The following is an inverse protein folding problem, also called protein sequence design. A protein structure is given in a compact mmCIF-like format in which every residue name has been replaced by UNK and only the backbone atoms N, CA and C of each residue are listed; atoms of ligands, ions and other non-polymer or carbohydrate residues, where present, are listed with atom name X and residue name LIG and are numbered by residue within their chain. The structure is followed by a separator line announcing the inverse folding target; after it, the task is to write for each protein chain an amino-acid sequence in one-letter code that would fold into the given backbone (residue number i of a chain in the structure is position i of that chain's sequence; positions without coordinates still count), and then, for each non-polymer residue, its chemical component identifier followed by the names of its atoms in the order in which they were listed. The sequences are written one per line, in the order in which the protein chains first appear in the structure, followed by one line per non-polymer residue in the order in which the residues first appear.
data_IF_719670252828
#
_entry.id   IF_719670252828
#
_cell.length_a   1.000
_cell.length_b   1.000
_cell.length_c   1.000
_cell.angle_alpha   90.00
_cell.angle_beta   90.00
_cell.angle_gamma   90.00
#
_symmetry.space_group_name_H-M   'P 1'
#
loop_
_entity.id
_entity.type
_entity.pdbx_description
1 polymer ?
#
# COMPACT_ATOMS: atom_id res chain seq x y z
N UNK A 1 6.65 -56.67 -7.84
CA UNK A 1 6.97 -55.21 -8.30
C UNK A 1 6.11 -54.05 -9.35
N UNK A 2 5.49 -53.74 -9.26
CA UNK A 2 4.76 -52.79 -10.15
C UNK A 2 4.99 -51.59 -9.16
N UNK A 3 5.60 -50.57 -9.68
CA UNK A 3 5.67 -48.96 -9.51
C UNK A 3 4.39 -48.10 -9.71
N UNK A 4 4.14 -47.64 -8.25
CA UNK A 4 2.94 -46.62 -8.41
C UNK A 4 3.29 -45.86 -9.19
N UNK A 5 2.41 -45.32 -10.52
CA UNK A 5 2.75 -44.15 -11.14
C UNK A 5 2.50 -42.52 -9.91
N UNK A 6 3.38 -42.42 -9.93
CA UNK A 6 3.83 -40.81 -9.28
C UNK A 6 2.56 -39.97 -10.05
N UNK A 7 1.82 -39.11 -8.99
CA UNK A 7 0.78 -38.45 -9.28
C UNK A 7 1.55 -36.81 -9.17
N UNK A 8 1.85 -36.57 -11.03
CA UNK A 8 2.17 -35.29 -10.98
C UNK A 8 1.18 -34.15 -10.80
N UNK A 9 1.32 -33.83 -9.30
CA UNK A 9 1.08 -32.70 -9.06
C UNK A 9 0.89 -31.30 -9.49
N UNK A 10 0.28 -31.03 -10.15
CA UNK A 10 -0.10 -29.93 -11.11
C UNK A 10 0.82 -28.65 -10.67
N UNK A 11 2.04 -28.46 -11.33
CA UNK A 11 2.89 -27.25 -11.15
C UNK A 11 1.40 -25.83 -11.35
N UNK A 12 1.35 -25.32 -10.12
CA UNK A 12 0.23 -24.36 -10.31
C UNK A 12 0.70 -23.21 -11.85
N UNK A 13 -0.26 -22.97 -12.49
CA UNK A 13 -0.52 -22.21 -13.20
C UNK A 13 -0.58 -20.37 -13.02
N UNK A 14 0.71 -20.11 -12.50
CA UNK A 14 1.19 -18.89 -11.66
C UNK A 14 2.41 -18.36 -13.00
N UNK A 15 1.19 -17.55 -13.60
CA UNK A 15 1.74 -16.42 -14.88
C UNK A 15 2.88 -15.32 -14.19
N UNK A 16 3.97 -15.14 -14.61
CA UNK A 16 4.57 -14.38 -14.25
C UNK A 16 4.38 -13.01 -15.24
N UNK A 17 4.26 -11.90 -13.83
CA UNK A 17 4.61 -10.46 -15.01
C UNK A 17 5.29 -9.94 -14.79
N UNK A 18 6.18 -9.12 -15.80
CA UNK A 18 7.07 -8.69 -15.88
C UNK A 18 7.24 -6.83 -15.92
N UNK A 19 7.87 -6.43 -15.22
CA UNK A 19 8.42 -4.98 -15.29
C UNK A 19 9.60 -4.46 -15.54
N UNK A 20 9.74 -3.53 -16.65
CA UNK A 20 10.86 -3.77 -16.82
C UNK A 20 11.43 -1.88 -16.85
N UNK A 21 12.47 -2.13 -15.72
CA UNK A 21 12.69 -0.28 -15.31
C UNK A 21 14.36 0.21 -15.59
N UNK A 22 14.37 1.21 -16.68
CA UNK A 22 15.86 1.36 -16.70
C UNK A 22 16.19 2.74 -15.96
N UNK A 23 16.55 2.35 -14.52
CA UNK A 23 17.20 3.48 -13.69
C UNK A 23 19.10 4.37 -14.46
N UNK A 24 19.06 5.42 -14.41
CA UNK A 24 20.33 5.97 -15.06
C UNK A 24 20.38 7.36 -14.26
N UNK A 25 20.57 7.40 -13.37
CA UNK A 25 20.88 8.60 -12.28
C UNK A 25 22.47 9.22 -13.25
N UNK A 26 22.05 10.43 -12.55
CA UNK A 26 23.33 11.37 -12.86
C UNK A 26 24.65 10.88 -11.50
N UNK A 27 26.03 10.78 -11.78
CA UNK A 27 26.53 10.08 -10.96
C UNK A 27 26.96 11.01 -9.58
N UNK A 28 26.58 11.94 -9.37
CA UNK A 28 26.60 12.94 -8.03
C UNK A 28 25.28 13.03 -7.94
N UNK A 29 24.54 12.53 -7.81
CA UNK A 29 22.97 12.59 -7.67
C UNK A 29 22.58 11.76 -6.24
N UNK A 30 21.93 12.06 -4.96
CA UNK A 30 21.05 11.14 -4.54
C UNK A 30 20.58 9.95 -5.06
N UNK A 31 20.06 9.72 -6.20
CA UNK A 31 19.45 8.76 -6.97
C UNK A 31 20.91 7.72 -7.60
N UNK A 32 21.52 8.55 -7.72
CA UNK A 32 23.00 7.58 -8.29
C UNK A 32 23.71 6.75 -6.87
N UNK A 33 23.88 7.88 -5.47
CA UNK A 33 23.88 6.77 -4.62
C UNK A 33 23.00 6.28 -3.67
N UNK A 34 21.72 6.30 -3.86
CA UNK A 34 20.87 5.16 -3.28
C UNK A 34 21.26 3.27 -5.02
N UNK A 35 21.42 3.87 -6.07
CA UNK A 35 21.31 3.03 -7.16
C UNK A 35 22.72 2.53 -6.49
N UNK A 36 23.68 2.84 -5.90
CA UNK A 36 24.79 2.27 -5.43
C UNK A 36 24.66 1.06 -4.43
N UNK A 37 23.44 1.90 -3.64
CA UNK A 37 23.20 1.16 -2.20
C UNK A 37 23.06 0.01 -2.30
N UNK A 38 21.65 0.13 -3.41
CA UNK A 38 20.62 -1.40 -3.88
C UNK A 38 21.82 -2.27 -4.85
N UNK A 39 22.80 -1.90 -5.86
CA UNK A 39 23.78 -2.74 -6.43
C UNK A 39 24.87 -3.64 -5.85
N UNK A 40 24.78 -3.12 -4.63
CA UNK A 40 26.01 -3.57 -3.74
C UNK A 40 25.95 -4.80 -3.65
N UNK A 41 24.81 -5.62 -3.24
CA UNK A 41 24.16 -7.12 -2.89
C UNK A 41 24.30 -7.72 -4.15
N UNK A 42 24.31 -8.80 -4.46
CA UNK A 42 23.39 -10.14 -5.21
C UNK A 42 22.10 -9.78 -6.25
N UNK A 43 22.31 -9.96 -7.84
CA UNK A 43 20.95 -9.38 -8.23
C UNK A 43 19.31 -10.12 -7.26
N UNK A 44 19.42 -10.73 -6.80
CA UNK A 44 18.50 -11.77 -6.39
C UNK A 44 18.18 -10.94 -4.71
N UNK A 45 19.33 -10.07 -3.92
CA UNK A 45 18.87 -9.46 -2.99
C UNK A 45 18.76 -8.03 -3.71
N UNK A 46 19.20 -7.47 -4.09
CA UNK A 46 18.54 -6.48 -5.30
C UNK A 46 17.21 -6.15 -5.18
N UNK A 47 16.88 -7.26 -5.59
CA UNK A 47 15.47 -7.36 -5.98
C UNK A 47 14.54 -7.81 -4.80
N UNK A 48 15.24 -8.49 -4.46
CA UNK A 48 14.27 -8.53 -2.71
C UNK A 48 14.22 -7.46 -2.19
N UNK A 49 15.18 -6.43 -1.91
CA UNK A 49 15.01 -5.12 -1.40
C UNK A 49 14.48 -3.96 -2.06
N UNK A 50 14.17 -3.76 -3.39
CA UNK A 50 13.28 -3.28 -4.08
C UNK A 50 11.83 -4.06 -4.32
N UNK A 51 12.01 -4.81 -4.08
CA UNK A 51 10.21 -5.70 -4.09
C UNK A 51 9.52 -5.46 -2.80
N UNK A 52 10.79 -5.31 -1.89
CA UNK A 52 10.12 -4.71 -0.22
C UNK A 52 9.75 -3.65 -0.07
N UNK A 53 10.67 -2.64 -0.61
CA UNK A 53 10.56 -1.53 -0.55
C UNK A 53 8.75 -1.00 -1.39
N UNK A 54 8.29 -1.95 -2.65
CA UNK A 54 7.43 -1.64 -3.23
C UNK A 54 6.38 -1.99 -2.56
N UNK A 55 6.54 -2.94 -2.06
CA UNK A 55 5.34 -3.42 -1.20
C UNK A 55 4.99 -2.71 -0.08
N UNK A 56 5.65 -1.81 1.00
CA UNK A 56 5.47 -1.62 1.94
C UNK A 56 4.70 -0.41 1.32
N UNK A 57 5.31 0.47 -0.06
CA UNK A 57 4.40 1.61 0.12
C UNK A 57 3.77 1.47 -0.95
N UNK A 58 3.58 -0.02 -2.02
CA UNK A 58 1.82 0.37 -2.88
C UNK A 58 1.29 -0.50 -2.96
N UNK A 59 1.27 -1.99 -1.98
CA UNK A 59 0.53 -2.96 -2.33
C UNK A 59 -0.87 -2.72 -1.53
N UNK A 60 -0.76 -2.02 -0.73
CA UNK A 60 -2.63 -1.52 -0.04
C UNK A 60 -3.22 -0.78 -1.29
N UNK A 61 -2.57 0.33 -1.70
CA UNK A 61 -3.14 0.83 -2.72
C UNK A 61 -3.65 0.06 -3.77
N UNK A 62 -2.30 -0.68 -4.50
CA UNK A 62 -2.62 -1.46 -5.59
C UNK A 62 -3.92 -2.73 -5.14
N UNK A 63 -4.31 -2.99 -4.21
CA UNK A 63 -5.68 -3.67 -3.73
C UNK A 63 -6.55 -2.78 -3.21
N UNK A 64 -6.74 -1.29 -3.16
CA UNK A 64 -7.39 -0.92 -2.83
C UNK A 64 -8.03 -0.51 -4.77
N UNK A 65 -7.65 -0.47 -6.23
CA UNK A 65 -7.58 0.50 -6.70
C UNK A 65 -7.97 -0.65 -7.48
N UNK A 66 -7.63 -1.64 -7.82
CA UNK A 66 -7.95 -3.34 -8.93
C UNK A 66 -7.47 -4.17 -8.31
N UNK A 67 -7.38 -4.76 -6.91
CA UNK A 67 -7.71 -5.87 -6.47
C UNK A 67 -8.81 -6.47 -5.52
N UNK A 68 -8.95 -7.46 -5.22
CA UNK A 68 -10.26 -8.82 -5.18
C UNK A 68 -10.26 -9.09 -3.66
N UNK A 69 -9.86 -8.01 -2.80
CA UNK A 69 -9.87 -8.15 -1.43
C UNK A 69 -11.26 -7.77 -0.65
N UNK A 70 -11.79 -8.25 0.02
CA UNK A 70 -12.61 -7.91 1.67
C UNK A 70 -11.92 -6.23 2.30
N UNK A 71 -12.98 -5.02 2.28
CA UNK A 71 -12.40 -4.72 3.59
C UNK A 71 -11.84 -4.52 4.82
N UNK A 72 -11.96 -5.95 5.10
CA UNK A 72 -11.23 -5.89 6.36
C UNK A 72 -10.12 -6.93 5.82
N UNK A 73 -9.57 -7.78 4.79
CA UNK A 73 -8.17 -7.50 4.41
C UNK A 73 -7.59 -6.66 4.03
N UNK A 74 -8.28 -5.00 3.10
CA UNK A 74 -7.65 -4.34 2.86
C UNK A 74 -7.39 -3.66 4.14
N UNK A 75 -7.88 -3.40 4.81
CA UNK A 75 -7.68 -2.55 6.23
C UNK A 75 -6.48 -3.19 6.95
N UNK A 76 -6.42 -4.34 6.72
CA UNK A 76 -4.89 -5.11 7.31
C UNK A 76 -3.84 -5.24 7.07
N UNK A 77 -4.54 -5.12 5.64
CA UNK A 77 -2.68 -4.87 4.44
C UNK A 77 -2.67 -3.79 4.74
N UNK A 78 -2.98 -2.50 5.24
CA UNK A 78 -2.84 -1.13 4.85
C UNK A 78 -2.07 -0.97 6.67
N UNK A 79 -2.69 -1.64 7.42
CA UNK A 79 -1.89 -1.18 8.73
C UNK A 79 -0.73 -2.13 8.49
N UNK A 80 -0.38 -2.99 8.12
CA UNK A 80 1.28 -3.99 8.25
C UNK A 80 1.58 -3.04 6.91
N UNK A 81 1.70 -2.25 6.17
CA UNK A 81 1.95 -1.53 5.31
C UNK A 81 3.01 -0.26 5.82
N UNK A 82 2.21 0.26 6.92
CA UNK A 82 1.79 1.56 7.69
C UNK A 82 3.19 1.18 8.80
N UNK A 83 2.69 -0.24 9.45
CA UNK A 83 3.49 -0.49 10.27
C UNK A 83 5.19 -0.65 10.07
N UNK A 84 5.15 -1.40 8.50
CA UNK A 84 6.83 -2.14 7.99
C UNK A 84 7.07 -0.41 7.44
N UNK A 85 6.66 0.63 6.88
CA UNK A 85 7.12 1.90 6.68
C UNK A 85 7.17 2.37 8.21
N UNK A 86 7.08 2.57 9.04
CA UNK A 86 7.33 2.96 10.55
C UNK A 86 8.44 2.46 10.90
N UNK A 87 8.28 0.96 11.43
CA UNK A 87 9.91 0.47 10.96
C UNK A 87 10.95 0.82 10.48
N UNK A 88 10.26 0.62 9.34
CA UNK A 88 11.83 1.98 8.39
C UNK A 88 12.49 2.85 8.93
N UNK A 89 10.93 3.72 9.28
CA UNK A 89 11.66 5.09 9.87
C UNK A 89 12.46 5.13 10.74
N UNK A 90 12.17 4.16 11.91
CA UNK A 90 13.08 4.01 12.96
C UNK A 90 13.97 3.60 13.30
N UNK A 91 14.19 2.86 12.13
CA UNK A 91 15.60 2.31 11.85
C UNK A 91 16.60 3.04 11.19
N UNK A 92 16.10 4.01 10.25
CA UNK A 92 16.89 5.35 9.74
C UNK A 92 17.00 6.11 10.79
N UNK A 93 16.18 6.20 11.97
CA UNK A 93 16.58 7.18 12.45
C UNK A 93 17.48 6.82 13.60
N UNK A 94 17.63 5.64 14.32
CA UNK A 94 18.19 5.07 14.97
C UNK A 94 19.38 5.52 14.35
N UNK A 95 20.08 4.43 12.99
CA UNK A 95 21.00 4.45 12.29
C UNK A 95 21.92 5.55 12.17
N UNK A 96 21.06 6.97 12.00
CA UNK A 96 21.64 8.41 11.88
C UNK A 96 21.63 8.98 13.03
N UNK A 97 21.21 8.62 14.39
CA UNK A 97 21.08 9.09 15.67
C UNK A 97 20.64 10.12 15.71
N UNK A 98 19.52 10.27 15.02
CA UNK A 98 18.55 11.18 14.66
C UNK A 98 17.44 11.61 16.25
N UNK A 99 16.49 12.52 16.60
CA UNK A 99 16.45 13.08 17.62
C UNK A 99 14.85 11.79 18.01
N UNK A 100 14.77 11.20 18.93
CA UNK A 100 13.66 11.84 19.67
C UNK A 100 12.11 12.36 18.84
N UNK A 101 12.27 13.37 18.65
CA UNK A 101 10.96 13.94 18.12
C UNK A 101 11.12 14.66 16.82
N UNK A 102 10.34 14.15 16.37
CA UNK A 102 9.84 14.42 14.76
C UNK A 102 10.02 16.02 14.97
N UNK A 103 11.12 16.66 14.33
CA UNK A 103 11.21 18.06 13.86
C UNK A 103 9.92 17.93 13.01
N UNK A 104 8.78 18.15 13.35
CA UNK A 104 7.84 18.35 12.39
C UNK A 104 8.25 19.93 12.02
N UNK A 105 8.53 20.09 10.77
CA UNK A 105 8.60 21.06 9.54
C UNK A 105 7.06 21.05 9.52
N UNK A 106 6.26 21.55 10.22
CA UNK A 106 4.91 22.12 10.00
C UNK A 106 5.34 23.00 8.83
N UNK A 107 5.50 22.36 7.49
CA UNK A 107 4.76 22.98 6.38
C UNK A 107 3.48 23.32 6.13
N UNK A 108 2.83 24.70 6.32
CA UNK A 108 1.72 25.29 6.59
C UNK A 108 0.96 24.52 6.67
N UNK A 109 -0.47 24.34 8.02
CA UNK A 109 -1.42 23.98 7.86
C UNK A 109 -3.16 23.66 7.30
N UNK A 110 -2.77 24.07 6.51
CA UNK A 110 -3.47 24.95 5.13
C UNK A 110 -4.38 23.54 4.51
N UNK A 111 -3.54 22.07 4.25
CA UNK A 111 -3.75 21.10 3.83
C UNK A 111 -4.34 20.26 4.61
N UNK A 112 -3.96 20.11 5.66
CA UNK A 112 -4.53 18.47 6.29
C UNK A 112 -6.16 19.39 6.82
N UNK A 113 -6.55 20.52 7.12
CA UNK A 113 -7.91 20.77 7.21
C UNK A 113 -8.69 20.34 6.22
N UNK A 114 -8.37 20.76 5.01
CA UNK A 114 -8.97 20.43 3.81
C UNK A 114 -9.89 18.64 3.76
N UNK A 115 -8.52 18.53 3.59
CA UNK A 115 -8.88 16.94 3.46
C UNK A 115 -9.74 15.85 4.90
N UNK A 116 -9.71 16.52 5.86
CA UNK A 116 -10.42 16.35 7.11
C UNK A 116 -12.16 16.84 6.85
N UNK A 117 -12.31 18.27 6.25
CA UNK A 117 -13.44 18.56 5.93
C UNK A 117 -14.28 17.79 4.76
N UNK A 118 -13.64 17.33 3.73
CA UNK A 118 -14.02 16.65 2.50
C UNK A 118 -14.26 14.97 3.17
N UNK A 119 -13.61 14.67 3.76
CA UNK A 119 -14.29 13.71 4.34
C UNK A 119 -15.22 13.06 5.39
N UNK A 120 -15.30 14.36 6.24
CA UNK A 120 -16.62 14.70 6.95
C UNK A 120 -18.33 14.86 6.05
N UNK A 121 -17.66 15.94 5.03
CA UNK A 121 -18.94 16.38 4.22
C UNK A 121 -19.24 14.97 3.53
N UNK A 122 -18.40 14.12 3.07
CA UNK A 122 -18.89 12.94 2.17
C UNK A 122 -19.47 11.93 3.28
N UNK A 123 -19.27 12.06 4.25
CA UNK A 123 -19.77 10.56 5.12
C UNK A 123 -21.27 11.46 5.42
N UNK A 124 -21.36 12.79 5.75
CA UNK A 124 -22.88 13.28 6.58
C UNK A 124 -23.58 13.41 4.63
N UNK A 125 -22.94 13.61 3.51
CA UNK A 125 -23.70 13.24 2.52
C UNK A 125 -24.63 12.10 2.00
N UNK A 126 -23.84 11.00 2.23
CA UNK A 126 -23.81 9.58 2.45
C UNK A 126 -25.17 9.47 3.68
N UNK A 127 -25.40 9.79 4.58
CA UNK A 127 -25.97 9.24 5.72
C UNK A 127 -27.31 10.21 5.31
N UNK A 128 -27.72 11.13 4.88
CA UNK A 128 -28.66 12.10 4.45
C UNK A 128 -29.51 11.56 2.98
N UNK A 129 -28.55 11.06 1.85
CA UNK A 129 -28.92 9.68 0.87
C UNK A 129 -29.60 8.47 1.43
N UNK A 130 -29.33 8.06 2.76
CA UNK A 130 -29.29 6.67 2.94
C UNK A 130 -30.52 7.14 3.65
N UNK A 131 -30.83 7.83 4.40
CA UNK A 131 -32.25 8.34 5.43
C UNK A 131 -33.12 8.31 4.35
N UNK A 132 -32.84 9.66 2.90
CA UNK A 132 -33.85 9.78 2.51
C UNK A 132 -34.71 8.75 1.73
N UNK A 133 -33.50 7.73 1.32
CA UNK A 133 -33.79 6.35 0.26
C UNK A 133 -34.82 5.57 1.19
N UNK A 134 -34.34 5.30 2.80
CA UNK A 134 -35.27 4.75 3.50
C UNK A 134 -36.22 5.13 4.02
N UNK A 135 -36.85 6.83 4.03
CA UNK A 135 -37.90 7.41 4.09
C UNK A 135 -38.88 7.05 2.79
N UNK A 136 -38.49 6.95 1.93
CA UNK A 136 -39.01 6.90 0.02
C UNK A 136 -39.61 5.30 0.21
N UNK A 137 -38.96 4.23 0.80
CA UNK A 137 -39.51 2.83 0.69
C UNK A 137 -40.12 2.46 1.57
N UNK A 138 -40.43 3.52 2.86
CA UNK A 138 -41.16 3.01 3.83
C UNK A 138 -42.57 4.16 3.16
N UNK A 139 -42.84 4.85 2.65
CA UNK A 139 -43.60 5.39 1.76
C UNK A 139 -44.61 4.56 0.65
N UNK A 140 -43.63 3.98 -0.09
CA UNK A 140 -43.62 3.35 -0.89
C UNK A 140 -44.27 2.07 -0.79
N UNK A 141 -43.91 1.04 0.92
CA UNK A 141 -44.58 0.18 1.25
C UNK A 141 -46.26 0.37 1.22
N UNK A 142 -46.62 1.67 2.02
CA UNK A 142 -47.73 1.70 2.45
C UNK A 142 -48.91 1.71 1.76
N UNK A 143 -48.67 1.77 0.32
CA UNK A 143 -49.84 1.67 -1.26
C UNK A 143 -50.06 0.42 -1.84
N UNK A 144 -49.94 -0.44 -0.64
CA UNK A 144 -50.59 -1.83 -1.48
C UNK A 144 -51.18 -2.57 -0.05
#
# INVERSE_FOLDING_TARGET
MEFGKGQNMSKSNQKRENLTVRLQPFEDTLDAQILHYIKRDGVKQQNQKVWQALRMAYAAIAYLEGGNLTAQQLRQLGLDNFNALLQHAYYVRQSLLLPETPQILIEDKSQTEDYVKSSQEVEHKQEIAQSEQTLLEKQSGELF
#
